data_IF_059612766043
#
_entry.id   IF_059612766043
#
_cell.length_a   1.000
_cell.length_b   1.000
_cell.length_c   1.000
_cell.angle_alpha   90.00
_cell.angle_beta   90.00
_cell.angle_gamma   90.00
#
_symmetry.space_group_name_H-M   'P 1'
#
loop_
_entity.id
_entity.type
_entity.pdbx_description
1 polymer ?
#
# COMPACT_ATOMS: atom_id res chain seq x y z
N UNK A 1 -20.94 -2.71 10.41
CA UNK A 1 -21.60 -3.95 10.17
C UNK A 1 -22.51 -4.64 10.97
N UNK A 2 -22.83 -5.81 10.62
CA UNK A 2 -24.12 -6.31 11.63
C UNK A 2 -24.06 -7.78 11.43
N UNK A 3 -24.41 -8.57 12.60
CA UNK A 3 -24.41 -10.08 12.76
C UNK A 3 -25.61 -10.44 12.24
N UNK A 4 -25.73 -11.48 11.43
CA UNK A 4 -26.80 -12.35 11.61
C UNK A 4 -26.88 -13.54 12.49
N UNK A 5 -27.61 -14.21 12.52
CA UNK A 5 -28.21 -15.21 14.02
C UNK A 5 -26.70 -16.36 13.75
N UNK A 6 -25.91 -16.81 12.28
CA UNK A 6 -25.32 -17.31 12.36
C UNK A 6 -23.65 -17.09 12.96
N UNK A 7 -23.63 -15.85 13.47
CA UNK A 7 -22.55 -14.61 13.64
C UNK A 7 -22.09 -14.76 12.39
N UNK A 8 -22.33 -14.63 11.42
CA UNK A 8 -21.86 -13.87 10.18
C UNK A 8 -22.03 -12.25 9.54
N UNK A 9 -21.01 -11.83 9.48
CA UNK A 9 -21.13 -10.06 9.17
C UNK A 9 -21.99 -9.74 7.46
N UNK A 10 -22.35 -8.66 7.58
CA UNK A 10 -23.08 -7.91 6.51
C UNK A 10 -22.94 -6.86 6.58
N UNK A 11 -22.71 -6.31 5.38
CA UNK A 11 -22.36 -4.58 5.55
C UNK A 11 -23.28 -3.74 5.36
N UNK A 12 -23.35 -2.90 5.79
CA UNK A 12 -24.72 -1.76 5.62
C UNK A 12 -24.19 -1.01 4.87
N UNK A 13 -24.32 -0.11 3.99
CA UNK A 13 -23.74 0.76 3.20
C UNK A 13 -25.08 2.06 3.13
N UNK A 14 -24.75 3.37 3.48
CA UNK A 14 -25.92 4.45 3.38
C UNK A 14 -25.17 4.75 1.93
N UNK A 15 -26.90 5.04 1.20
CA UNK A 15 -26.26 6.01 0.20
C UNK A 15 -27.47 7.14 0.00
N UNK A 16 -27.31 8.31 0.67
CA UNK A 16 -28.23 9.47 0.61
C UNK A 16 -29.29 8.96 1.25
N UNK A 17 -30.19 9.05 0.55
CA UNK A 17 -31.82 8.75 1.17
C UNK A 17 -31.82 6.81 1.16
N UNK A 18 -30.55 6.06 1.39
CA UNK A 18 -31.58 4.86 0.59
C UNK A 18 -30.42 3.93 1.71
N UNK A 19 -30.37 2.93 2.41
CA UNK A 19 -29.28 1.83 2.83
C UNK A 19 -29.64 0.30 2.02
N UNK A 20 -28.59 0.10 2.04
CA UNK A 20 -27.99 -1.29 0.69
C UNK A 20 -27.38 -1.98 2.11
N UNK A 21 -27.71 -3.01 2.36
CA UNK A 21 -27.15 -4.11 3.43
C UNK A 21 -26.52 -5.31 2.30
N UNK A 22 -25.51 -5.66 2.12
CA UNK A 22 -24.31 -6.56 1.29
C UNK A 22 -24.74 -7.80 2.27
N UNK A 23 -25.17 -9.02 1.74
CA UNK A 23 -24.83 -10.36 2.77
C UNK A 23 -23.98 -10.65 1.80
N UNK A 24 -23.05 -11.84 2.15
CA UNK A 24 -21.64 -12.34 1.52
C UNK A 24 -21.39 -13.39 2.12
N UNK A 25 -21.06 -14.65 1.86
CA UNK A 25 -20.39 -15.74 2.04
C UNK A 25 -18.55 -15.77 2.58
N UNK A 26 -18.18 -14.32 2.04
CA UNK A 26 -17.00 -14.10 2.90
C UNK A 26 -16.73 -12.18 2.00
N UNK A 27 -16.50 -11.54 3.51
CA UNK A 27 -15.58 -10.46 2.72
C UNK A 27 -14.17 -10.19 3.44
N UNK A 28 -13.55 -9.62 2.28
CA UNK A 28 -12.23 -9.74 2.25
C UNK A 28 -11.70 -8.03 2.23
N UNK A 29 -11.14 -8.03 3.74
CA UNK A 29 -10.33 -6.75 4.13
C UNK A 29 -9.36 -6.37 3.06
N UNK A 30 -9.15 -5.43 2.24
CA UNK A 30 -8.00 -5.51 1.53
C UNK A 30 -7.90 -3.75 1.37
N UNK A 31 -8.20 -3.30 1.99
CA UNK A 31 -7.80 -1.79 2.46
C UNK A 31 -6.50 -0.87 2.81
N UNK A 32 -5.66 -1.92 3.04
CA UNK A 32 -4.35 -1.33 3.52
C UNK A 32 -4.42 -0.91 4.72
N UNK A 33 -3.87 0.84 4.80
CA UNK A 33 -4.26 1.34 6.11
C UNK A 33 -5.27 1.15 6.48
N UNK A 34 -6.59 1.27 5.97
CA UNK A 34 -8.24 0.66 6.29
C UNK A 34 -8.67 -0.18 7.17
N UNK A 35 -7.71 -0.75 6.80
CA UNK A 35 -8.46 -2.67 7.68
C UNK A 35 -8.23 -2.04 9.03
N UNK A 36 -7.59 -1.28 9.61
CA UNK A 36 -7.63 -0.63 10.84
C UNK A 36 -9.13 -0.20 11.63
N UNK A 37 -9.55 0.81 10.46
CA UNK A 37 -11.17 1.03 11.13
C UNK A 37 -11.84 0.01 10.54
N UNK A 38 -11.80 -0.94 9.17
CA UNK A 38 -12.40 -1.69 9.08
C UNK A 38 -12.70 -2.80 10.20
N UNK A 39 -11.78 -3.28 10.75
CA UNK A 39 -11.31 -4.59 11.88
C UNK A 39 -12.06 -3.60 13.29
N UNK A 40 -12.22 -2.37 13.22
CA UNK A 40 -12.64 -1.60 14.55
C UNK A 40 -14.28 -2.03 14.45
N UNK A 41 -14.88 -1.36 13.30
CA UNK A 41 -16.00 -1.10 12.88
C UNK A 41 -16.53 -2.68 12.84
N UNK A 42 -16.13 -3.34 12.55
CA UNK A 42 -16.79 -4.96 12.81
C UNK A 42 -15.97 -5.56 14.10
N UNK A 43 -15.85 -5.40 15.41
CA UNK A 43 -15.51 -5.59 16.29
C UNK A 43 -14.54 -6.46 16.30
N UNK A 44 -13.52 -6.36 15.54
CA UNK A 44 -12.12 -7.30 15.37
C UNK A 44 -10.78 -7.33 16.23
N UNK A 45 -11.13 -7.34 17.34
CA UNK A 45 -9.10 -7.43 18.38
C UNK A 45 -8.37 -8.39 18.19
N UNK A 46 -8.77 -9.47 17.77
CA UNK A 46 -7.76 -10.38 17.27
C UNK A 46 -6.49 -10.06 16.68
N UNK A 47 -6.99 -9.22 15.83
CA UNK A 47 -5.64 -8.77 14.62
C UNK A 47 -5.38 -7.18 15.02
N UNK A 48 -3.69 -6.92 14.73
CA UNK A 48 -3.87 -5.75 14.96
C UNK A 48 -2.98 -5.46 13.89
N UNK A 49 -2.69 -3.81 13.45
CA UNK A 49 -2.63 -3.44 11.79
C UNK A 49 -1.30 -2.37 12.64
N UNK A 50 -0.50 -2.31 12.11
CA UNK A 50 0.80 -1.02 11.95
C UNK A 50 1.05 -0.50 10.80
N UNK A 51 1.79 0.96 11.23
CA UNK A 51 1.92 1.67 9.85
C UNK A 51 3.80 2.15 10.25
N UNK A 52 4.06 2.11 9.03
CA UNK A 52 5.28 1.99 8.94
C UNK A 52 5.81 3.65 7.99
N UNK A 53 5.81 4.37 8.59
CA UNK A 53 6.28 5.64 7.33
C UNK A 53 7.44 5.42 6.43
N UNK A 54 7.27 6.34 5.45
CA UNK A 54 8.89 6.39 4.59
C UNK A 54 8.46 7.87 4.33
N UNK A 55 9.74 8.70 3.97
CA UNK A 55 9.93 10.37 3.83
C UNK A 55 10.80 10.04 2.62
N UNK A 56 9.87 9.57 1.74
CA UNK A 56 10.58 9.52 -0.08
C UNK A 56 10.50 10.92 -0.60
N UNK A 57 11.56 11.01 -1.44
CA UNK A 57 12.35 12.11 -1.99
C UNK A 57 12.16 11.43 -3.24
N UNK A 58 11.91 12.59 -4.95
CA UNK A 58 11.85 12.57 -6.09
C UNK A 58 12.46 13.89 -6.57
N UNK A 59 13.52 13.20 -7.72
CA UNK A 59 13.99 14.68 -8.43
C UNK A 59 13.23 14.32 -9.64
N UNK A 60 12.92 15.08 -10.58
CA UNK A 60 12.16 15.09 -12.26
C UNK A 60 13.81 16.04 -13.08
N UNK A 61 13.87 15.62 -14.10
CA UNK A 61 14.46 16.42 -15.02
C UNK A 61 14.56 15.64 -16.07
N UNK A 62 14.70 16.70 -17.57
CA UNK A 62 15.05 16.21 -18.48
C UNK A 62 16.94 15.45 -18.78
N UNK A 63 16.47 14.66 -19.50
CA UNK A 63 17.03 13.58 -19.89
C UNK A 63 18.13 12.61 -18.69
N UNK A 64 17.64 12.91 -17.84
CA UNK A 64 18.05 12.43 -17.06
C UNK A 64 17.92 10.92 -17.10
N UNK A 65 19.03 10.17 -16.65
CA UNK A 65 19.30 8.60 -16.76
C UNK A 65 18.55 7.73 -16.32
N UNK A 66 17.92 6.83 -16.86
CA UNK A 66 17.57 5.86 -16.35
C UNK A 66 18.00 4.76 -15.75
N UNK A 67 17.26 4.47 -14.47
CA UNK A 67 18.40 3.70 -13.27
C UNK A 67 17.09 3.20 -12.24
N UNK A 68 17.48 1.86 -12.24
CA UNK A 68 17.03 0.72 -11.09
C UNK A 68 17.81 0.33 -9.85
N UNK A 69 18.12 1.22 -8.93
CA UNK A 69 19.53 0.88 -8.27
C UNK A 69 19.55 0.74 -6.83
N UNK A 70 19.95 -0.21 -5.98
CA UNK A 70 19.75 -0.78 -4.66
C UNK A 70 21.38 0.17 -4.30
N UNK A 71 22.08 1.03 -3.44
CA UNK A 71 22.93 1.14 -3.09
C UNK A 71 23.24 0.71 -1.81
N UNK A 72 23.78 -0.39 -1.60
CA UNK A 72 24.28 -0.98 -0.29
C UNK A 72 25.34 -0.63 -0.15
N UNK A 73 25.66 -0.03 1.20
CA UNK A 73 26.66 0.69 1.67
C UNK A 73 27.63 -0.18 2.69
N UNK A 74 28.67 0.56 3.18
CA UNK A 74 30.33 -0.56 3.71
C UNK A 74 29.42 -0.82 5.42
N UNK A 75 28.02 -0.34 5.84
CA UNK A 75 27.72 -1.30 6.78
C UNK A 75 27.12 -2.12 6.63
N UNK A 76 27.00 -3.59 7.64
CA UNK A 76 26.46 -4.29 7.18
C UNK A 76 24.73 -4.47 7.86
N UNK A 77 24.17 -3.49 7.56
CA UNK A 77 22.45 -2.81 7.28
C UNK A 77 22.30 -4.02 6.66
N UNK A 78 20.84 -4.69 6.58
CA UNK A 78 20.23 -5.49 5.34
C UNK A 78 19.19 -4.21 4.39
N UNK A 79 19.13 -3.33 4.96
CA UNK A 79 18.80 -1.99 4.33
C UNK A 79 19.68 -1.40 3.50
N UNK A 80 19.24 -1.00 1.94
CA UNK A 80 20.50 0.04 1.12
C UNK A 80 20.13 1.27 1.93
N UNK A 81 21.61 1.82 1.63
CA UNK A 81 21.58 3.43 1.68
C UNK A 81 20.63 4.63 0.86
N UNK A 82 20.78 4.21 -0.31
CA UNK A 82 19.33 4.59 -1.33
C UNK A 82 18.64 3.65 -2.46
N UNK A 83 17.89 3.56 -2.25
CA UNK A 83 17.08 2.76 -3.74
C UNK A 83 16.56 3.72 -4.47
N UNK A 84 17.24 3.85 -5.61
CA UNK A 84 16.64 4.75 -6.86
C UNK A 84 15.84 3.79 -8.19
N UNK A 85 14.67 4.53 -8.25
CA UNK A 85 13.74 3.71 -9.56
C UNK A 85 13.40 4.61 -9.90
N UNK A 86 13.62 4.69 -11.44
CA UNK A 86 13.26 5.58 -12.62
C UNK A 86 11.93 5.57 -12.99
N UNK A 87 11.28 6.62 -13.54
CA UNK A 87 9.90 6.86 -13.90
C UNK A 87 9.31 7.79 -14.47
N UNK A 88 8.53 7.96 -15.30
CA UNK A 88 8.47 9.48 -15.89
C UNK A 88 7.27 9.86 -15.73
N UNK A 89 7.37 11.22 -15.63
CA UNK A 89 6.12 11.88 -15.60
C UNK A 89 5.37 11.93 -16.98
N UNK A 90 3.52 12.84 -16.50
CA UNK A 90 2.67 13.35 -17.43
C UNK A 90 3.44 13.97 -18.91
N UNK A 91 4.75 14.52 -17.91
CA UNK A 91 5.31 15.47 -19.58
C UNK A 91 6.73 14.45 -20.12
N UNK A 92 6.84 13.52 -19.93
CA UNK A 92 7.78 13.05 -20.07
C UNK A 92 9.78 12.83 -19.75
N UNK A 93 9.10 13.89 -18.30
CA UNK A 93 10.61 14.25 -17.72
C UNK A 93 10.98 12.84 -17.10
N UNK A 94 12.16 12.33 -16.86
CA UNK A 94 12.83 11.53 -16.15
C UNK A 94 12.58 11.58 -14.66
N UNK A 95 11.99 10.84 -14.00
CA UNK A 95 11.67 10.77 -12.56
C UNK A 95 12.46 9.99 -11.29
N UNK A 96 13.24 10.33 -10.70
CA UNK A 96 14.35 9.23 -9.62
C UNK A 96 13.53 9.66 -8.63
N UNK A 97 13.12 8.54 -8.22
CA UNK A 97 12.20 7.76 -7.21
C UNK A 97 12.90 7.37 -5.98
N UNK A 98 13.69 8.30 -4.98
CA UNK A 98 14.57 7.73 -4.38
C UNK A 98 13.86 7.54 -2.47
N UNK A 99 14.28 5.79 -2.40
CA UNK A 99 13.95 5.71 -1.09
C UNK A 99 15.40 4.94 0.01
N UNK A 100 14.81 3.77 0.78
CA UNK A 100 15.91 3.08 1.60
C UNK A 100 15.83 3.51 2.76
N UNK A 101 17.24 3.35 3.21
CA UNK A 101 17.45 3.85 4.30
C UNK A 101 17.37 5.51 4.40
N UNK A 102 17.55 6.34 3.20
CA UNK A 102 17.67 7.62 3.54
C UNK A 102 15.86 8.07 3.86
N UNK A 103 14.85 7.23 3.46
CA UNK A 103 13.41 7.41 3.48
C UNK A 103 12.62 7.03 5.12
N UNK A 104 13.78 5.84 5.44
CA UNK A 104 13.39 5.64 6.64
C UNK A 104 14.45 6.15 7.84
N UNK A 105 15.10 7.04 7.49
CA UNK A 105 15.52 7.81 8.79
C UNK A 105 15.30 9.55 8.25
N UNK A 106 14.69 9.66 7.22
CA UNK A 106 13.76 10.88 6.89
C UNK A 106 12.58 10.76 7.76
N UNK A 107 11.85 9.92 8.20
CA UNK A 107 10.95 10.33 9.29
C UNK A 107 10.70 11.72 10.26
N UNK A 108 10.07 12.54 10.74
CA UNK A 108 10.20 13.72 11.40
C UNK A 108 10.63 14.95 10.64
N UNK A 109 11.69 14.37 9.71
CA UNK A 109 12.29 15.41 9.25
C UNK A 109 11.31 16.96 8.47
N UNK A 110 11.14 17.77 8.72
CA UNK A 110 11.20 19.05 7.56
C UNK A 110 11.52 18.30 5.96
N UNK A 111 10.88 19.10 5.32
CA UNK A 111 10.38 18.53 3.47
C UNK A 111 11.99 19.01 2.91
N UNK A 112 12.03 20.52 3.44
CA UNK A 112 13.62 20.82 2.75
C UNK A 112 15.08 20.42 3.24
N UNK A 113 14.71 20.06 4.49
CA UNK A 113 16.27 18.80 5.19
C UNK A 113 16.10 17.99 4.34
N UNK A 114 15.00 16.92 4.21
CA UNK A 114 15.43 15.92 3.41
C UNK A 114 15.55 15.92 2.22
N UNK A 115 14.90 16.81 1.34
CA UNK A 115 15.94 17.13 0.41
C UNK A 115 16.93 17.42 0.42
N UNK A 116 17.46 17.95 0.91
CA UNK A 116 19.47 18.87 1.29
C UNK A 116 20.13 17.55 1.38
N UNK A 117 19.27 16.59 2.33
CA UNK A 117 20.44 15.26 2.48
C UNK A 117 20.25 14.45 1.37
N UNK A 118 19.15 14.48 0.33
CA UNK A 118 18.85 13.82 -0.81
C UNK A 118 19.96 14.61 -1.79
N UNK A 119 20.15 15.53 -1.68
CA UNK A 119 21.12 16.22 -2.63
C UNK A 119 22.37 15.79 -2.43
N UNK A 120 22.83 16.08 -1.14
CA UNK A 120 24.02 15.67 -0.64
C UNK A 120 24.48 14.52 -1.55
N UNK A 121 23.71 13.32 -0.72
CA UNK A 121 24.20 12.18 -0.81
C UNK A 121 23.85 11.62 -2.40
N UNK A 122 22.68 12.24 -3.16
CA UNK A 122 23.21 12.06 -5.01
C UNK A 122 24.00 12.30 -5.44
N UNK A 123 25.25 13.80 -5.18
CA UNK A 123 25.71 14.19 -5.18
C UNK A 123 27.08 13.33 -5.09
N UNK A 124 27.70 12.75 -4.01
CA UNK A 124 28.61 12.12 -3.36
C UNK A 124 28.55 10.62 -3.96
N UNK A 125 26.80 9.69 -4.45
CA UNK A 125 27.36 8.43 -4.97
C UNK A 125 27.12 8.59 -6.71
N UNK A 126 26.57 9.86 -7.38
CA UNK A 126 26.75 9.89 -8.61
C UNK A 126 27.23 11.18 -8.86
N UNK A 127 28.46 11.34 -8.70
CA UNK A 127 29.20 12.77 -8.71
C UNK A 127 29.13 13.44 -10.50
N UNK A 128 29.17 12.06 -11.26
CA UNK A 128 29.25 12.54 -12.38
C UNK A 128 27.83 12.85 -13.31
N UNK A 129 26.41 13.21 -12.27
CA UNK A 129 25.46 13.49 -13.26
C UNK A 129 24.94 14.73 -12.67
N UNK A 130 24.82 15.87 -13.40
CA UNK A 130 24.22 17.13 -13.29
C UNK A 130 22.95 17.19 -12.60
N UNK A 131 22.57 17.97 -11.40
CA UNK A 131 21.84 17.57 -10.93
C UNK A 131 21.01 19.43 -10.88
N UNK A 132 21.90 20.16 -11.58
CA UNK A 132 21.47 21.85 -11.18
C UNK A 132 20.31 22.17 -11.19
N UNK A 133 19.50 21.62 -12.84
CA UNK A 133 18.16 22.28 -12.96
C UNK A 133 16.86 21.09 -12.73
N UNK A 134 17.60 20.02 -11.73
CA UNK A 134 16.50 19.44 -10.91
C UNK A 134 15.41 19.73 -10.11
N UNK A 135 14.14 19.53 -10.83
CA UNK A 135 13.19 19.67 -9.70
C UNK A 135 13.22 18.39 -8.66
N UNK A 136 13.06 18.97 -7.29
CA UNK A 136 13.21 18.35 -6.55
C UNK A 136 11.84 18.61 -5.36
N UNK A 137 11.10 17.51 -4.84
CA UNK A 137 10.18 17.66 -3.89
C UNK A 137 10.32 16.01 -2.68
N UNK A 138 9.86 15.88 -1.80
CA UNK A 138 9.54 15.20 -0.36
C UNK A 138 8.10 14.99 -0.02
N UNK A 139 7.63 13.78 0.03
CA UNK A 139 6.47 13.05 1.03
C UNK A 139 6.89 12.19 1.66
N UNK A 140 5.29 12.01 2.70
CA UNK A 140 5.53 11.16 3.61
C UNK A 140 4.48 10.24 3.01
N UNK A 141 4.84 8.97 3.31
CA UNK A 141 3.55 7.80 2.82
C UNK A 141 4.05 6.71 4.03
N UNK A 142 2.78 6.10 4.38
CA UNK A 142 2.78 4.78 5.24
C UNK A 142 2.66 3.69 4.63
N UNK A 143 3.50 2.79 4.98
CA UNK A 143 3.52 1.50 4.77
C UNK A 143 2.57 0.52 5.58
N UNK A 144 1.56 0.40 5.26
CA UNK A 144 0.46 -0.98 6.26
C UNK A 144 0.58 -1.99 6.55
N UNK A 145 1.08 -2.30 7.80
CA UNK A 145 1.15 -4.05 7.56
C UNK A 145 0.50 -4.75 8.82
N UNK A 146 0.06 -6.23 8.64
CA UNK A 146 -0.05 -6.83 10.33
C UNK A 146 0.94 -6.54 11.04
N UNK A 147 0.17 -6.16 12.10
CA UNK A 147 1.28 -6.36 13.84
C UNK A 147 1.36 -7.63 14.29
N UNK A 148 1.90 -8.36 13.65
CA UNK A 148 2.72 -9.67 14.70
C UNK A 148 3.48 -9.66 16.31
N UNK A 149 3.34 -8.55 16.23
CA UNK A 149 4.28 -8.35 17.41
C UNK A 149 6.03 -9.47 17.16
N UNK A 150 6.33 -9.06 16.64
CA UNK A 150 7.76 -9.42 16.12
C UNK A 150 9.06 -8.35 15.27
N UNK A 151 10.14 -8.43 15.78
CA UNK A 151 11.14 -7.13 15.27
C UNK A 151 11.24 -7.55 13.69
N UNK A 152 10.31 -8.33 13.34
CA UNK A 152 10.58 -8.28 11.98
C UNK A 152 9.49 -8.18 10.58
N UNK A 153 10.01 -7.44 9.64
CA UNK A 153 8.96 -7.48 8.67
C UNK A 153 8.41 -9.20 7.96
N UNK A 154 7.43 -8.90 7.99
CA UNK A 154 6.82 -10.67 7.26
C UNK A 154 7.24 -10.82 5.68
N UNK A 155 7.82 -12.13 5.71
CA UNK A 155 8.41 -12.47 4.66
C UNK A 155 7.61 -12.75 3.52
N UNK A 156 6.07 -12.72 3.79
CA UNK A 156 4.73 -13.09 3.01
C UNK A 156 3.54 -12.39 3.26
N UNK A 157 3.08 -12.35 2.33
CA UNK A 157 1.26 -12.19 2.31
C UNK A 157 0.81 -12.55 3.88
N UNK A 158 0.34 -11.44 4.51
CA UNK A 158 -0.67 -11.81 5.69
C UNK A 158 -2.33 -11.92 5.22
N UNK A 159 -2.64 -12.79 5.91
CA UNK A 159 -4.01 -13.52 6.10
C UNK A 159 -4.37 -13.57 7.51
N UNK A 160 -5.71 -12.95 8.18
CA UNK A 160 -6.57 -13.95 9.38
C UNK A 160 -7.73 -13.82 9.01
N UNK A 161 -8.00 -14.80 9.41
CA UNK A 161 -9.50 -15.06 9.51
C UNK A 161 -10.56 -14.84 10.89
N UNK A 162 -11.55 -13.98 10.70
CA UNK A 162 -12.73 -14.22 12.10
C UNK A 162 -14.58 -14.10 11.32
N UNK A 163 -15.15 -15.26 11.51
CA UNK A 163 -15.99 -15.28 11.21
C UNK A 163 -15.72 -15.35 9.70
N UNK A 164 -16.41 -14.46 8.41
CA UNK A 164 -16.87 -14.73 7.24
C UNK A 164 -15.81 -13.71 7.15
N UNK A 165 -15.04 -12.95 7.59
CA UNK A 165 -14.20 -12.01 7.50
C UNK A 165 -12.72 -12.40 7.10
N UNK A 166 -12.12 -11.92 6.22
CA UNK A 166 -10.59 -12.19 5.74
C UNK A 166 -9.88 -10.77 5.77
N UNK A 167 -9.15 -10.60 6.61
CA UNK A 167 -8.08 -9.74 6.73
C UNK A 167 -6.88 -10.09 5.97
N UNK A 168 -6.55 -9.04 5.11
CA UNK A 168 -5.23 -9.17 4.51
C UNK A 168 -4.23 -7.92 3.89
N UNK A 169 -2.77 -8.22 4.13
CA UNK A 169 -2.05 -7.22 3.98
C UNK A 169 -1.10 -8.68 2.70
N UNK A 170 -0.99 -7.46 1.54
CA UNK A 170 0.24 -8.30 0.94
C UNK A 170 1.89 -7.86 1.13
N UNK A 171 2.06 -7.29 2.60
CA UNK A 171 3.01 -6.86 3.01
C UNK A 171 4.25 -5.96 2.04
N UNK A 172 4.16 -6.35 0.54
CA UNK A 172 5.04 -5.89 -0.73
C UNK A 172 4.08 -5.96 -1.86
N UNK A 173 4.42 -5.01 -2.71
CA UNK A 173 3.41 -5.40 -3.96
C UNK A 173 3.70 -6.46 -4.25
N UNK A 174 5.13 -7.29 -4.72
CA UNK A 174 5.48 -8.38 -5.13
C UNK A 174 5.05 -9.26 -4.77
N UNK A 175 4.19 -9.57 -3.27
CA UNK A 175 3.77 -10.85 -2.87
C UNK A 175 2.30 -10.78 -2.94
N UNK A 176 1.94 -9.70 -3.58
CA UNK A 176 0.31 -9.67 -4.48
C UNK A 176 -0.01 -11.13 -4.87
N UNK A 177 0.21 -11.64 -5.25
CA UNK A 177 0.37 -13.14 -5.98
C UNK A 177 0.10 -13.76 -5.20
N UNK A 178 0.81 -13.87 -4.24
CA UNK A 178 1.31 -14.83 -2.88
C UNK A 178 -0.07 -14.76 -1.81
N UNK A 179 -0.66 -13.16 -1.65
CA UNK A 179 -1.89 -13.06 -1.18
C UNK A 179 -3.12 -13.80 -1.76
N UNK A 180 -3.35 -13.31 -3.34
CA UNK A 180 -4.22 -13.83 -4.00
C UNK A 180 -4.22 -15.28 -3.40
N UNK A 181 -3.29 -15.86 -3.71
CA UNK A 181 -2.90 -17.49 -3.43
C UNK A 181 -4.14 -18.04 -1.98
N UNK A 182 -2.92 -17.73 -1.03
CA UNK A 182 -3.37 -18.26 0.35
C UNK A 182 -5.18 -17.56 0.37
N UNK A 183 -5.66 -16.37 0.21
CA UNK A 183 -7.26 -16.31 -0.25
C UNK A 183 -7.73 -16.53 -1.04
N UNK A 184 -7.22 -17.66 -1.99
CA UNK A 184 -8.35 -18.74 -2.99
C UNK A 184 -8.23 -19.95 -2.53
N UNK A 185 -7.25 -20.44 -1.79
CA UNK A 185 -7.15 -21.63 -0.93
C UNK A 185 -7.81 -21.61 0.12
N UNK A 186 -8.73 -20.08 0.89
CA UNK A 186 -9.09 -20.34 2.24
C UNK A 186 -10.54 -20.66 1.48
N UNK A 187 -11.05 -19.62 0.44
CA UNK A 187 -12.27 -20.01 -0.18
C UNK A 187 -12.55 -20.96 -0.57
N UNK A 188 -11.33 -21.85 -0.99
CA UNK A 188 -11.59 -23.20 -1.12
C UNK A 188 -12.05 -24.31 -0.22
N UNK A 189 -11.08 -24.40 0.68
CA UNK A 189 -11.35 -24.42 2.06
C UNK A 189 -12.88 -24.80 2.50
N UNK A 190 -13.44 -23.42 2.65
CA UNK A 190 -14.53 -22.59 3.05
C UNK A 190 -15.70 -23.38 2.03
N UNK A 191 -15.36 -23.80 1.09
CA UNK A 191 -16.42 -24.40 -0.43
C UNK A 191 -17.01 -23.35 -0.37
N UNK A 192 -16.53 -22.24 -0.68
CA UNK A 192 -17.18 -21.06 -1.31
C UNK A 192 -17.14 -21.16 -2.40
N UNK A 193 -18.38 -21.25 -3.15
CA UNK A 193 -18.74 -21.18 -4.90
C UNK A 193 -19.18 -20.02 -5.03
N UNK A 194 -18.89 -19.46 -6.78
CA UNK A 194 -19.69 -18.49 -7.27
C UNK A 194 -21.29 -18.39 -7.41
N UNK A 195 -21.93 -17.73 -7.22
CA UNK A 195 -22.99 -17.17 -7.26
C UNK A 195 -23.36 -16.49 -8.57
N UNK A 196 -23.70 -16.49 -9.52
CA UNK A 196 -24.71 -15.75 -10.06
C UNK A 196 -25.68 -15.20 -10.37
N UNK A 197 -25.49 -13.85 -10.00
CA UNK A 197 -27.31 -13.19 -9.87
C UNK A 197 -27.35 -11.81 -10.73
N UNK A 198 -27.82 -11.85 -11.66
CA UNK A 198 -28.15 -10.89 -13.03
C UNK A 198 -28.70 -9.25 -11.91
N UNK A 199 -30.03 -9.95 -11.16
CA UNK A 199 -30.47 -9.00 -9.93
C UNK A 199 -29.36 -8.08 -9.26
N UNK A 200 -28.48 -8.80 -9.09
CA UNK A 200 -27.19 -8.26 -7.98
C UNK A 200 -26.49 -7.44 -8.82
N UNK A 201 -26.02 -8.05 -9.88
CA UNK A 201 -25.08 -7.05 -10.81
C UNK A 201 -26.00 -5.98 -11.47
N UNK A 202 -27.03 -5.85 -11.54
CA UNK A 202 -27.59 -4.64 -11.79
C UNK A 202 -27.79 -3.60 -11.04
N UNK A 203 -28.32 -3.98 -9.29
CA UNK A 203 -28.54 -3.14 -8.32
C UNK A 203 -27.19 -2.68 -7.49
N UNK A 204 -26.22 -3.20 -8.20
CA UNK A 204 -24.61 -3.31 -7.63
C UNK A 204 -24.42 -1.73 -8.71
N UNK A 205 -24.91 -1.76 -9.90
CA UNK A 205 -24.19 -1.06 -11.09
C UNK A 205 -25.23 0.33 -11.33
N UNK A 206 -26.20 0.63 -10.42
CA UNK A 206 -27.13 1.16 -10.61
C UNK A 206 -26.56 2.33 -9.07
N UNK A 207 -25.46 1.32 -8.01
CA UNK A 207 -25.94 1.71 -6.55
C UNK A 207 -24.17 2.09 -6.43
N UNK A 208 -23.45 1.57 -7.32
CA UNK A 208 -21.91 1.57 -6.93
C UNK A 208 -21.78 3.01 -7.99
N UNK A 209 -20.32 3.75 -7.56
CA UNK A 209 -19.63 4.62 -8.32
C UNK A 209 -18.51 3.76 -8.87
N UNK A 210 -17.75 4.23 -10.21
CA UNK A 210 -16.32 4.19 -10.26
C UNK A 210 -15.72 4.20 -9.20
N UNK A 211 -14.80 4.18 -9.00
CA UNK A 211 -13.63 4.84 -8.11
C UNK A 211 -12.45 5.25 -9.33
N UNK A 212 -12.06 6.26 -8.99
CA UNK A 212 -11.56 6.92 -9.93
C UNK A 212 -9.73 6.19 -9.99
N UNK A 213 -8.89 6.50 -10.27
CA UNK A 213 -7.89 6.20 -10.87
C UNK A 213 -6.44 7.00 -9.93
N UNK A 214 -5.92 6.51 -9.01
CA UNK A 214 -4.98 7.58 -8.27
C UNK A 214 -4.10 8.06 -9.57
N UNK A 215 -3.47 9.39 -9.28
CA UNK A 215 -2.43 10.10 -9.87
C UNK A 215 -0.93 9.72 -9.30
N UNK A 216 0.25 9.38 -9.29
CA UNK A 216 1.15 9.56 -8.84
C UNK A 216 1.81 11.12 -8.20
N UNK A 217 3.03 10.57 -7.54
CA UNK A 217 3.10 11.94 -6.75
C UNK A 217 3.68 13.04 -7.37
N UNK A 218 4.37 12.87 -8.44
CA UNK A 218 5.15 13.55 -9.57
C UNK A 218 4.65 14.14 -10.69
N UNK A 219 2.96 13.83 -11.05
CA UNK A 219 2.34 14.34 -12.14
C UNK A 219 1.53 15.89 -10.95
#
# INVERSE_FOLDING_TARGET
FSKNDSSNYSICIQLNESQIEISASQIIFCAGEGNAALMEQAAIHSIAAQVRPLHMVYMKKQNLPQMFVHYVGDDFSLSPKLTVTSHQDEQGQTVWYMGGDLAERGIGKPKEEQIEITQGLVRDLFPWIDTSDGEWDSFTINRAEANINNNYRPDDAYIAIESNIIVAWPTKLTLTPSLADKVLDTLQIKSVSAADSDEIQSMLAEAAKTAETANTYWD
#
